data_IF_392403066129
#
_entry.id   IF_392403066129
#
_cell.length_a   1.000
_cell.length_b   1.000
_cell.length_c   1.000
_cell.angle_alpha   90.00
_cell.angle_beta   90.00
_cell.angle_gamma   90.00
#
_symmetry.space_group_name_H-M   'P 1'
#
loop_
_entity.id
_entity.type
_entity.pdbx_description
1 polymer ?
#
# COMPACT_ATOMS: atom_id res chain seq x y z
N UNK A 1 22.82 17.52 2.50
CA UNK A 1 21.92 16.86 3.46
C UNK A 1 21.40 16.06 2.87
N UNK A 2 21.75 14.31 2.72
CA UNK A 2 20.66 13.42 2.32
C UNK A 2 19.71 13.32 2.95
N UNK A 3 18.40 13.32 2.55
CA UNK A 3 17.07 13.78 3.24
C UNK A 3 17.39 12.05 3.45
N UNK A 4 16.78 12.04 5.38
CA UNK A 4 16.35 11.03 5.81
C UNK A 4 15.20 10.05 5.43
N UNK A 5 14.85 9.41 5.13
CA UNK A 5 13.73 8.49 4.86
C UNK A 5 12.93 8.29 6.50
N UNK A 6 11.89 9.01 6.56
CA UNK A 6 11.41 8.58 7.74
C UNK A 6 10.16 7.46 8.26
N UNK A 7 9.67 6.93 6.38
CA UNK A 7 8.95 6.02 6.37
C UNK A 7 8.58 5.47 4.87
N UNK A 8 8.52 4.52 4.51
CA UNK A 8 8.45 3.65 3.17
C UNK A 8 6.68 3.26 3.71
N UNK A 9 5.97 2.89 2.32
CA UNK A 9 4.24 2.93 2.47
C UNK A 9 4.66 1.64 1.19
N UNK A 10 4.16 0.09 1.50
CA UNK A 10 4.09 -0.17 0.04
C UNK A 10 2.79 -1.08 0.42
N UNK A 11 2.19 -1.67 -1.02
CA UNK A 11 1.02 -2.43 -0.85
C UNK A 11 0.60 -3.40 -0.57
N UNK A 12 0.16 -4.17 0.16
CA UNK A 12 0.10 -5.78 0.62
C UNK A 12 -0.71 -6.35 0.52
N UNK A 13 -0.85 -7.69 -0.47
CA UNK A 13 -1.44 -8.68 -0.04
C UNK A 13 -0.95 -9.88 0.41
N UNK A 14 -1.07 -11.08 -0.18
CA UNK A 14 0.18 -11.49 0.54
C UNK A 14 1.63 -11.50 1.36
N UNK A 15 2.25 -10.21 0.88
CA UNK A 15 3.14 -9.52 2.12
C UNK A 15 4.65 -10.09 1.62
N UNK A 16 4.54 -10.26 0.27
CA UNK A 16 5.97 -10.82 -0.20
C UNK A 16 6.51 -9.72 -0.63
N UNK A 17 6.26 -8.59 -1.29
CA UNK A 17 7.02 -7.63 -1.73
C UNK A 17 6.94 -6.59 -0.78
N UNK A 18 6.42 -6.28 0.47
CA UNK A 18 6.31 -5.55 1.39
C UNK A 18 7.84 -6.01 2.68
N UNK A 19 7.32 -7.41 2.69
CA UNK A 19 8.56 -8.34 3.50
C UNK A 19 9.79 -7.95 3.10
N UNK A 20 10.64 -8.40 1.39
CA UNK A 20 11.44 -7.96 0.85
C UNK A 20 11.70 -6.65 1.20
N UNK A 21 11.12 -5.49 1.20
CA UNK A 21 11.96 -4.04 1.21
C UNK A 21 12.03 -4.22 2.87
N UNK A 22 11.08 -4.65 3.85
CA UNK A 22 10.83 -4.27 5.31
C UNK A 22 13.07 -5.32 5.36
N UNK A 23 13.10 -6.38 4.93
CA UNK A 23 14.10 -6.67 4.89
C UNK A 23 15.41 -6.60 4.53
N UNK A 24 15.47 -5.79 3.30
CA UNK A 24 16.61 -4.81 2.34
C UNK A 24 16.36 -3.45 3.48
N UNK A 25 15.31 -2.67 4.13
CA UNK A 25 15.73 -1.30 4.89
C UNK A 25 15.96 -1.74 5.61
N UNK A 26 15.85 -2.03 6.75
CA UNK A 26 15.81 -2.01 7.89
C UNK A 26 17.46 -1.89 8.30
N UNK A 27 18.41 -2.72 7.72
CA UNK A 27 19.64 -2.70 7.85
C UNK A 27 20.20 -1.41 7.11
N UNK A 28 19.78 -1.17 6.06
CA UNK A 28 20.18 0.34 5.38
C UNK A 28 19.52 1.78 5.79
N UNK A 29 18.60 1.98 6.99
CA UNK A 29 18.04 2.85 7.04
C UNK A 29 17.28 2.69 8.47
N UNK A 30 18.53 2.78 9.60
CA UNK A 30 18.10 1.99 10.83
C UNK A 30 16.83 3.22 11.22
N UNK A 31 15.76 2.51 12.28
CA UNK A 31 14.61 3.44 12.75
C UNK A 31 13.51 3.84 11.40
N UNK A 32 14.10 3.29 10.09
CA UNK A 32 12.90 3.99 9.30
C UNK A 32 11.33 3.21 9.88
N UNK A 33 10.32 3.71 9.25
CA UNK A 33 8.86 2.69 9.82
C UNK A 33 8.76 2.32 8.76
N UNK A 34 8.07 1.13 8.51
CA UNK A 34 7.50 0.61 7.13
C UNK A 34 6.08 0.21 7.30
N UNK A 35 5.52 0.75 6.37
CA UNK A 35 3.95 0.56 6.45
C UNK A 35 3.02 -0.03 5.77
N UNK A 36 2.37 -1.20 5.87
CA UNK A 36 1.25 -1.61 4.56
C UNK A 36 0.52 -0.67 3.74
N UNK A 37 -0.20 -1.00 3.11
CA UNK A 37 -1.47 -0.13 1.90
C UNK A 37 -1.97 -1.47 1.63
N UNK A 38 -3.15 -1.31 2.22
CA UNK A 38 -4.47 -2.52 2.00
C UNK A 38 -5.88 -1.61 1.50
N UNK A 39 -6.34 -2.60 1.14
CA UNK A 39 -7.95 -2.25 0.68
C UNK A 39 -8.92 -2.50 1.59
N UNK A 40 -9.76 -1.61 1.80
CA UNK A 40 -11.34 -2.14 2.66
C UNK A 40 -11.41 -3.04 2.37
N UNK A 41 -11.63 -3.72 3.57
CA UNK A 41 -11.91 -5.52 3.54
C UNK A 41 -11.05 -6.56 3.24
N UNK A 42 -9.79 -5.64 2.70
CA UNK A 42 -8.72 -6.63 2.64
C UNK A 42 -7.40 -5.96 3.00
N UNK A 43 -7.55 -6.07 4.81
CA UNK A 43 -6.77 -5.15 5.36
C UNK A 43 -6.61 -6.23 6.80
N UNK A 44 -6.65 -7.40 5.99
CA UNK A 44 -6.15 -8.64 6.71
C UNK A 44 -4.60 -8.54 7.42
N UNK A 45 -4.07 -8.15 6.26
CA UNK A 45 -2.30 -7.90 7.45
C UNK A 45 -2.45 -6.57 8.63
N UNK A 46 -2.72 -5.52 8.64
CA UNK A 46 -3.07 -4.45 9.50
C UNK A 46 -3.80 -5.27 10.67
N UNK A 47 -4.74 -5.99 10.46
CA UNK A 47 -5.68 -6.56 11.79
C UNK A 47 -4.81 -8.14 12.25
N UNK A 48 -4.18 -8.27 11.30
CA UNK A 48 -2.93 -9.48 11.95
C UNK A 48 -1.85 -8.62 12.60
N UNK A 49 -1.70 -7.63 12.43
CA UNK A 49 -0.29 -7.24 12.74
C UNK A 49 -1.20 -6.71 14.44
N UNK A 50 -2.03 -6.08 14.23
CA UNK A 50 -2.71 -5.77 16.08
C UNK A 50 -3.34 -6.75 16.73
N UNK A 51 -3.48 -8.33 16.23
CA UNK A 51 -3.78 -9.33 16.66
C UNK A 51 -2.64 -10.20 17.37
N UNK A 52 -1.63 -9.90 16.58
CA UNK A 52 -0.81 -11.16 16.59
C UNK A 52 -1.01 -12.40 16.11
N UNK A 53 -2.02 -12.24 15.26
CA UNK A 53 -2.09 -13.65 14.60
C UNK A 53 -2.71 -14.03 13.01
N UNK A 54 -2.44 -14.43 12.20
CA UNK A 54 -2.98 -14.16 11.44
C UNK A 54 -4.65 -13.98 10.99
N UNK A 55 -5.09 -12.90 10.74
CA UNK A 55 -6.74 -12.61 10.57
C UNK A 55 -7.21 -12.56 8.89
N UNK A 56 -8.18 -13.27 8.65
CA UNK A 56 -8.90 -13.46 7.00
C UNK A 56 -9.21 -12.32 6.71
N UNK A 57 -9.31 -12.10 5.34
CA UNK A 57 -10.23 -10.84 4.53
C UNK A 57 -11.45 -11.01 4.65
N UNK A 58 -12.28 -10.50 4.23
CA UNK A 58 -13.64 -10.79 3.70
C UNK A 58 -13.98 -10.43 2.21
N UNK A 59 -13.65 -11.76 1.75
CA UNK A 59 -13.62 -12.46 0.63
C UNK A 59 -15.01 -11.91 -0.40
N UNK A 60 -15.88 -12.08 0.20
CA UNK A 60 -17.41 -11.69 -0.10
C UNK A 60 -17.83 -10.17 -0.75
N UNK A 61 -16.71 -9.11 -0.63
CA UNK A 61 -16.25 -8.13 -0.37
C UNK A 61 -15.61 -7.59 -1.82
N UNK A 62 -16.54 -6.95 -3.10
CA UNK A 62 -15.11 -6.73 -4.42
C UNK A 62 -14.32 -5.57 -4.15
N UNK A 63 -12.86 -5.57 -4.26
CA UNK A 63 -12.26 -4.39 -4.25
C UNK A 63 -11.79 -4.30 -5.91
N UNK A 64 -11.13 -3.32 -6.31
CA UNK A 64 -10.78 -2.90 -7.91
C UNK A 64 -8.97 -3.30 -7.50
N UNK A 65 -8.69 -3.44 -6.59
CA UNK A 65 -7.31 -3.53 -6.38
C UNK A 65 -7.04 -5.02 -6.47
N UNK A 66 -7.62 -5.35 -7.96
CA UNK A 66 -7.43 -7.03 -7.63
C UNK A 66 -5.52 -7.66 -7.49
N UNK A 67 -4.92 -6.95 -7.89
CA UNK A 67 -3.74 -7.66 -7.68
C UNK A 67 -3.03 -7.77 -6.29
N UNK A 68 -3.75 -7.32 -5.30
CA UNK A 68 -3.31 -7.53 -3.93
C UNK A 68 -4.81 -7.93 -2.62
N UNK A 69 -5.59 -8.30 -2.96
CA UNK A 69 -7.41 -8.86 -2.38
C UNK A 69 -6.81 -10.24 -2.92
N UNK A 70 -5.94 -10.30 -1.60
CA UNK A 70 -5.89 -11.55 -0.84
C UNK A 70 -6.33 -12.74 0.53
N UNK A 71 -6.92 -14.03 0.58
CA UNK A 71 -7.42 -14.19 1.17
C UNK A 71 -7.14 -14.12 3.18
N UNK A 72 -6.13 -13.74 3.28
CA UNK A 72 -4.86 -13.97 4.60
C UNK A 72 -3.70 -13.73 4.22
N UNK A 73 -2.92 -13.14 4.41
CA UNK A 73 -1.27 -12.97 5.17
C UNK A 73 -0.65 -14.21 4.69
N UNK A 74 0.84 -14.13 3.94
CA UNK A 74 0.89 -15.24 3.74
C UNK A 74 1.82 -16.12 4.93
N UNK A 75 1.58 -17.29 5.16
CA UNK A 75 2.63 -18.14 6.54
C UNK A 75 3.68 -17.76 6.55
N UNK A 76 4.80 -17.59 5.59
CA UNK A 76 5.81 -17.20 5.48
C UNK A 76 6.33 -16.43 5.44
N UNK A 77 5.40 -14.87 4.84
CA UNK A 77 5.27 -13.69 5.24
C UNK A 77 5.00 -12.74 6.59
N UNK A 78 4.03 -13.40 6.56
CA UNK A 78 3.60 -12.87 8.48
C UNK A 78 4.41 -12.93 9.32
N UNK A 79 5.61 -13.79 9.54
CA UNK A 79 6.45 -13.61 10.86
C UNK A 79 7.42 -12.09 10.23
N UNK A 80 7.81 -12.18 9.54
CA UNK A 80 8.91 -11.40 8.71
C UNK A 80 7.92 -9.88 9.17
N UNK A 81 6.72 -9.72 8.54
CA UNK A 81 5.95 -8.56 8.51
C UNK A 81 5.50 -8.21 9.42
N UNK A 82 5.34 -9.15 10.85
CA UNK A 82 5.52 -8.65 11.95
C UNK A 82 5.82 -8.29 13.01
N UNK A 83 7.81 -8.52 12.58
CA UNK A 83 8.72 -8.37 13.36
C UNK A 83 8.93 -6.69 12.52
N UNK A 84 9.00 -6.31 11.23
CA UNK A 84 9.27 -5.55 10.64
C UNK A 84 8.64 -4.49 10.52
N UNK A 85 7.10 -4.62 10.22
CA UNK A 85 6.05 -3.58 10.40
C UNK A 85 5.48 -2.84 11.39
N UNK A 86 5.89 -1.76 11.20
CA UNK A 86 5.51 -0.60 12.52
C UNK A 86 3.96 0.25 12.47
N UNK A 87 3.01 -0.77 11.01
CA UNK A 87 1.54 -0.12 11.02
C UNK A 87 1.22 -0.55 9.38
N UNK A 88 -0.08 0.12 9.44
CA UNK A 88 -0.47 -0.15 7.52
C UNK A 88 -1.76 1.14 7.92
N UNK A 89 -2.00 1.07 6.44
CA UNK A 89 -2.98 2.11 6.18
C UNK A 89 -4.22 1.36 5.09
N UNK A 90 -5.49 1.78 5.60
CA UNK A 90 -6.58 1.21 4.76
C UNK A 90 -7.16 2.41 3.67
N UNK A 91 -7.30 2.06 2.26
CA UNK A 91 -7.62 2.95 1.38
C UNK A 91 -8.69 2.28 0.67
N UNK A 92 -9.57 3.12 0.33
CA UNK A 92 -10.75 2.80 -0.23
C UNK A 92 -10.77 2.59 -1.98
N UNK A 93 -11.72 1.84 -2.79
CA UNK A 93 -11.64 1.94 -3.80
C UNK A 93 -11.32 2.93 -5.10
N UNK A 94 -12.26 4.06 -4.45
CA UNK A 94 -12.18 5.77 -4.92
C UNK A 94 -10.56 5.82 -4.75
N UNK A 95 -10.46 6.12 -3.11
CA UNK A 95 -8.37 6.42 -3.29
C UNK A 95 -7.74 5.90 -3.89
N UNK A 96 -7.73 4.72 -4.45
CA UNK A 96 -7.17 3.96 -5.36
C UNK A 96 -7.31 4.73 -6.76
N UNK A 97 -8.67 5.22 -7.10
CA UNK A 97 -8.75 5.43 -8.81
C UNK A 97 -8.06 6.87 -8.44
N UNK A 98 -8.26 7.70 -7.70
CA UNK A 98 -7.99 9.18 -7.29
C UNK A 98 -6.44 9.12 -7.22
N UNK A 99 -5.59 8.25 -6.53
CA UNK A 99 -4.34 8.20 -6.86
C UNK A 99 -3.70 7.51 -8.20
N UNK A 100 -4.39 6.78 -8.76
CA UNK A 100 -3.95 6.63 -10.54
C UNK A 100 -4.38 7.84 -11.08
N UNK A 101 -5.11 8.50 -10.93
CA UNK A 101 -5.33 10.34 -11.57
C UNK A 101 -4.32 10.90 -11.12
N UNK A 102 -4.00 10.88 -9.88
CA UNK A 102 -2.82 12.23 -9.79
C UNK A 102 -1.38 11.29 -10.25
N UNK A 103 -1.09 10.00 -9.83
CA UNK A 103 -0.16 9.74 -10.46
C UNK A 103 0.03 10.09 -12.06
N UNK A 104 -0.67 10.00 -12.82
CA UNK A 104 -1.19 10.43 -14.51
C UNK A 104 -0.47 11.88 -14.67
N UNK A 105 -1.69 12.51 -13.85
CA UNK A 105 -1.89 13.96 -13.87
C UNK A 105 -0.12 14.89 -13.70
N UNK A 106 0.23 14.09 -12.38
CA UNK A 106 1.81 15.09 -11.88
C UNK A 106 3.27 14.14 -11.69
N UNK A 107 3.11 12.89 -11.61
CA UNK A 107 4.07 11.93 -12.00
C UNK A 107 4.39 11.42 -13.56
N UNK A 108 3.40 11.64 -14.46
CA UNK A 108 3.22 11.01 -15.74
C UNK A 108 3.69 10.16 -15.75
N UNK A 109 2.92 9.20 -14.87
CA UNK A 109 3.06 7.73 -15.02
C UNK A 109 1.83 6.88 -14.93
N UNK A 110 1.84 5.44 -15.23
CA UNK A 110 0.55 4.75 -15.73
C UNK A 110 1.05 3.66 -14.34
N UNK A 111 -0.16 3.35 -13.12
CA UNK A 111 -0.18 2.61 -12.38
C UNK A 111 -1.24 1.86 -11.80
N UNK A 112 -1.76 0.77 -11.57
CA UNK A 112 -2.88 0.06 -11.48
C UNK A 112 -3.74 0.03 -10.39
N UNK A 113 -4.72 -0.54 -9.66
CA UNK A 113 -5.34 -0.23 -8.72
C UNK A 113 -4.09 -0.62 -7.37
N UNK A 114 -3.65 -1.87 -7.21
CA UNK A 114 -3.17 -2.35 -6.18
C UNK A 114 -1.93 -1.97 -6.26
N UNK A 115 -1.19 -1.55 -7.48
CA UNK A 115 0.24 -0.77 -7.23
C UNK A 115 -0.21 0.84 -6.90
N UNK A 116 -0.95 1.08 -6.72
CA UNK A 116 -1.71 2.74 -6.45
C UNK A 116 -1.61 2.83 -4.87
N UNK A 117 -2.19 1.73 -4.03
CA UNK A 117 -2.69 1.77 -2.59
C UNK A 117 -1.73 2.45 -1.67
N UNK A 118 -0.55 2.70 -1.98
CA UNK A 118 0.56 3.15 -1.03
C UNK A 118 0.60 4.35 -1.91
N UNK A 119 0.41 5.03 -2.70
CA UNK A 119 0.22 6.52 -3.27
C UNK A 119 -0.79 6.69 -2.32
N UNK A 120 -2.14 6.55 -2.30
CA UNK A 120 -3.35 6.48 -1.71
C UNK A 120 -3.45 6.66 -0.36
N UNK A 121 -2.76 6.12 0.36
CA UNK A 121 -2.58 5.97 1.93
C UNK A 121 -1.48 7.41 1.96
N UNK A 122 -0.38 8.01 0.86
CA UNK A 122 -0.09 8.86 1.28
C UNK A 122 -1.22 10.36 1.21
N UNK A 123 -1.91 10.04 0.05
CA UNK A 123 -2.45 11.36 0.05
C UNK A 123 -3.55 11.48 0.13
N UNK A 124 -4.15 10.32 1.36
CA UNK A 124 -5.18 10.45 2.32
C UNK A 124 -5.04 10.70 3.92
N UNK A 125 -3.50 11.42 3.71
CA UNK A 125 -3.08 11.50 4.97
C UNK A 125 -2.56 10.45 6.27
N UNK A 126 -2.94 9.08 5.21
CA UNK A 126 -2.24 7.65 6.12
C UNK A 126 -1.21 7.15 6.31
N UNK A 127 -0.09 7.99 7.03
CA UNK A 127 1.35 7.52 7.13
C UNK A 127 1.59 7.96 8.48
N UNK A 128 2.87 7.34 8.63
CA UNK A 128 3.23 7.78 10.39
C UNK A 128 2.84 9.40 10.40
N UNK A 129 2.47 9.36 12.01
CA UNK A 129 2.46 10.68 12.66
C UNK A 129 4.51 11.56 12.65
N UNK A 130 4.49 12.66 12.54
CA UNK A 130 5.57 12.75 12.56
C UNK A 130 6.92 12.91 11.46
N UNK A 131 5.89 11.86 10.70
CA UNK A 131 6.97 11.90 9.32
C UNK A 131 7.47 12.85 8.45
N UNK A 132 8.26 13.47 7.91
CA UNK A 132 8.34 13.93 7.03
C UNK A 132 9.02 13.90 5.88
N UNK A 133 9.74 12.70 5.64
CA UNK A 133 9.96 12.17 4.13
C UNK A 133 9.43 10.67 4.17
N UNK A 134 8.52 10.91 3.17
CA UNK A 134 7.61 9.51 3.01
C UNK A 134 7.97 9.11 1.84
N UNK A 135 8.35 7.47 1.71
CA UNK A 135 8.22 6.77 0.17
C UNK A 135 6.71 5.80 -0.27
N UNK A 136 6.48 6.41 -1.13
CA UNK A 136 5.26 5.50 -1.14
C UNK A 136 5.78 4.74 -2.70
N UNK A 137 5.76 3.23 -2.54
CA UNK A 137 6.22 2.51 -3.33
C UNK A 137 4.95 2.29 -4.49
N UNK A 138 5.21 2.82 -5.78
CA UNK A 138 4.31 2.66 -6.87
C UNK A 138 4.69 1.10 -7.78
N UNK A 139 4.14 -0.01 -7.45
CA UNK A 139 4.38 -1.40 -7.34
C UNK A 139 4.45 -1.75 -8.89
N UNK A 140 3.02 -1.37 -9.49
CA UNK A 140 2.76 -1.82 -10.90
C UNK A 140 1.72 -1.25 -11.40
N UNK A 141 1.50 -1.93 -12.92
CA UNK A 141 1.27 -0.11 -14.06
C UNK A 141 0.17 -1.40 -14.96
N UNK A 142 -0.09 -2.33 -14.51
CA UNK A 142 -1.22 -3.39 -15.65
C UNK A 142 -2.62 -3.51 -15.51
N UNK A 143 -2.83 -1.87 -15.78
CA UNK A 143 -4.24 -1.29 -16.03
C UNK A 143 -4.46 -1.58 -16.80
N UNK A 144 -5.86 -2.07 -17.25
CA UNK A 144 -6.61 -1.61 -18.47
C UNK A 144 -7.31 -0.64 -18.92
N UNK A 145 -7.58 0.03 -19.97
CA UNK A 145 -8.19 0.82 -20.10
C UNK A 145 -9.13 1.43 -19.75
N UNK A 146 -10.28 0.52 -19.43
CA UNK A 146 -11.52 0.75 -18.99
C UNK A 146 -11.26 1.13 -17.91
N UNK A 147 -10.44 0.68 -16.81
CA UNK A 147 -10.33 1.40 -15.21
C UNK A 147 -9.43 2.36 -15.41
N UNK A 148 -8.52 2.44 -16.24
CA UNK A 148 -7.74 3.95 -16.37
C UNK A 148 -8.73 4.78 -16.69
N UNK A 149 -9.48 4.55 -17.59
CA UNK A 149 -10.73 6.13 -17.81
C UNK A 149 -11.51 6.61 -16.93
N UNK A 150 -11.58 5.08 -15.99
CA UNK A 150 -12.91 5.21 -14.75
C UNK A 150 -11.83 5.93 -13.82
N UNK A 151 -10.03 5.94 -13.54
CA UNK A 151 -9.87 6.78 -13.11
C UNK A 151 -9.55 7.83 -13.20
N UNK A 152 -9.10 8.40 -14.67
CA UNK A 152 -9.06 9.64 -15.20
C UNK A 152 -10.77 10.65 -15.27
N UNK A 153 -12.02 9.89 -14.85
CA UNK A 153 -13.36 10.53 -14.42
C UNK A 153 -13.66 10.88 -13.02
N UNK A 154 -13.04 9.74 -12.24
CA UNK A 154 -12.71 10.51 -11.02
C UNK A 154 -12.19 11.58 -10.61
N UNK A 155 -10.99 11.52 -10.95
CA UNK A 155 -9.64 13.00 -11.31
C UNK A 155 -8.93 12.91 -9.68
N UNK A 156 -8.38 13.71 -9.95
CA UNK A 156 -6.79 13.89 -8.73
C UNK A 156 -7.43 13.96 -7.54
N UNK A 157 -6.92 13.77 -6.47
CA UNK A 157 -6.65 14.68 -5.07
C UNK A 157 -6.40 16.01 -4.88
N UNK A 158 -6.06 16.64 -5.87
CA UNK A 158 -5.33 17.91 -5.95
C UNK A 158 -5.79 18.40 -7.71
#
# INVERSE_FOLDING_TARGET
KQASVDAIICCCGGGGLIAGIGIAVSDLIPGVKIWSAEPEFYDDTLRSLTSGKIETADINQPSICDAIVTPQPGQLTFPINEELLSGGAVITDRDALQAIATAFKHLKIVIEPGGAAALAAVLTGQYPQGASTVVAVASGGNIDAQMFHRALDEGPIF
#
